data_IF_489437762218
#
_entry.id   IF_489437762218
#
_cell.length_a   1.000
_cell.length_b   1.000
_cell.length_c   1.000
_cell.angle_alpha   90.00
_cell.angle_beta   90.00
_cell.angle_gamma   90.00
#
_symmetry.space_group_name_H-M   'P 1'
#
loop_
_entity.id
_entity.type
_entity.pdbx_description
1 polymer ?
#
# COMPACT_ATOMS: atom_id res chain seq x y z
N UNK A 1 -2.33 -26.47 -33.80
CA UNK A 1 -2.73 -25.57 -34.61
C UNK A 1 -1.52 -25.09 -34.34
N UNK A 2 -0.27 -24.68 -35.29
CA UNK A 2 0.71 -23.43 -35.46
C UNK A 2 0.11 -22.18 -35.49
N UNK A 3 -0.02 -21.11 -34.77
CA UNK A 3 -0.13 -19.99 -34.17
C UNK A 3 0.95 -19.30 -35.57
N UNK A 4 0.58 -18.38 -36.47
CA UNK A 4 1.34 -17.76 -37.51
C UNK A 4 2.45 -16.71 -36.80
N UNK A 5 3.37 -16.78 -36.01
CA UNK A 5 4.68 -15.74 -35.01
C UNK A 5 4.30 -14.05 -35.52
N UNK A 6 4.17 -14.10 -37.01
CA UNK A 6 4.21 -12.75 -37.36
C UNK A 6 3.70 -11.70 -37.16
N UNK A 7 2.20 -11.91 -36.32
CA UNK A 7 1.51 -10.72 -35.98
C UNK A 7 1.28 -10.73 -34.52
N UNK A 8 1.99 -11.06 -34.07
CA UNK A 8 1.59 -11.15 -32.31
C UNK A 8 1.93 -9.60 -32.04
N UNK A 9 1.07 -8.83 -31.19
CA UNK A 9 0.87 -7.53 -31.36
C UNK A 9 1.83 -7.37 -29.93
N UNK A 10 2.97 -6.11 -29.78
CA UNK A 10 4.01 -6.07 -28.78
C UNK A 10 2.98 -5.25 -27.57
N UNK A 11 2.66 -5.86 -26.93
CA UNK A 11 2.34 -4.95 -25.70
C UNK A 11 2.44 -4.81 -24.34
N UNK A 12 2.21 -3.88 -23.61
CA UNK A 12 2.54 -3.36 -22.21
C UNK A 12 1.43 -3.45 -21.54
N UNK A 13 1.85 -4.09 -20.19
CA UNK A 13 0.49 -3.16 -18.87
C UNK A 13 1.19 -2.46 -17.93
N UNK A 14 0.70 -1.34 -17.69
CA UNK A 14 0.91 -0.50 -16.52
C UNK A 14 0.27 -0.21 -15.99
N UNK A 15 0.36 0.05 -14.14
CA UNK A 15 -0.47 0.51 -13.23
C UNK A 15 0.05 0.42 -12.08
N UNK A 16 -0.43 0.87 -11.08
CA UNK A 16 -1.77 0.98 -10.53
C UNK A 16 -2.86 2.43 -11.43
N UNK A 17 -3.78 1.78 -12.08
CA UNK A 17 -4.22 2.58 -13.07
C UNK A 17 -4.93 3.52 -11.95
N UNK A 18 -5.47 3.50 -10.66
CA UNK A 18 -6.52 4.32 -9.83
C UNK A 18 -8.06 3.93 -10.61
N UNK A 19 -9.18 4.84 -9.84
CA UNK A 19 -10.52 4.63 -10.57
C UNK A 19 -10.99 5.05 -11.72
N UNK A 20 -10.04 6.23 -11.98
CA UNK A 20 -10.07 7.29 -12.95
C UNK A 20 -9.17 7.23 -14.50
N UNK A 21 -9.25 5.17 -15.45
CA UNK A 21 -8.52 5.05 -16.06
C UNK A 21 -8.42 6.36 -17.05
N UNK A 22 -9.44 7.01 -17.63
CA UNK A 22 -9.39 7.83 -18.38
C UNK A 22 -8.01 9.35 -18.02
N UNK A 23 -8.33 9.65 -16.91
CA UNK A 23 -7.32 10.54 -16.58
C UNK A 23 -6.11 9.98 -16.36
N UNK A 24 -5.71 8.87 -15.67
CA UNK A 24 -4.55 8.31 -15.79
C UNK A 24 -4.04 8.34 -16.98
N UNK A 25 -5.03 7.71 -18.54
CA UNK A 25 -3.75 7.21 -19.25
C UNK A 25 -3.32 8.54 -19.98
N UNK A 26 -4.01 9.63 -20.31
CA UNK A 26 -3.64 10.98 -20.49
C UNK A 26 -2.28 11.41 -19.72
N UNK A 27 -2.16 11.39 -18.37
CA UNK A 27 -1.00 11.22 -17.52
C UNK A 27 0.09 10.76 -18.14
N UNK A 28 -0.39 9.18 -17.77
CA UNK A 28 0.16 8.50 -18.39
C UNK A 28 1.43 8.80 -19.83
N UNK A 29 0.72 9.25 -20.46
CA UNK A 29 0.76 9.60 -22.48
C UNK A 29 1.85 10.50 -21.95
N UNK A 30 1.54 11.61 -21.53
CA UNK A 30 2.46 12.89 -21.16
C UNK A 30 3.68 12.60 -20.15
N UNK A 31 3.57 11.77 -19.47
CA UNK A 31 4.62 11.20 -18.75
C UNK A 31 5.81 10.13 -19.71
N UNK A 32 5.18 9.29 -20.19
CA UNK A 32 6.04 8.35 -21.29
C UNK A 32 6.44 9.72 -22.44
N UNK A 33 6.00 10.59 -22.70
CA UNK A 33 6.62 11.35 -24.04
C UNK A 33 7.85 12.23 -23.59
N UNK A 34 7.68 12.25 -21.95
CA UNK A 34 8.85 13.30 -21.32
C UNK A 34 9.94 12.84 -20.76
N UNK A 35 9.48 11.26 -20.64
CA UNK A 35 11.08 10.88 -20.11
C UNK A 35 11.16 9.44 -20.91
N UNK A 36 10.41 9.46 -22.47
CA UNK A 36 10.84 7.99 -22.94
C UNK A 36 12.00 8.54 -24.48
N UNK A 37 11.60 9.95 -24.81
CA UNK A 37 11.71 9.98 -25.98
C UNK A 37 11.09 9.57 -27.59
N UNK A 38 10.12 8.95 -26.75
CA UNK A 38 8.96 8.00 -28.24
C UNK A 38 7.71 9.32 -28.28
N UNK A 39 7.79 9.37 -29.76
CA UNK A 39 6.69 10.41 -30.32
C UNK A 39 5.59 9.63 -29.61
N UNK A 40 4.95 9.64 -28.83
CA UNK A 40 3.66 9.22 -28.27
C UNK A 40 2.21 9.55 -28.98
N UNK A 41 2.34 9.35 -30.27
CA UNK A 41 1.00 9.45 -31.30
C UNK A 41 1.17 7.86 -31.81
N UNK A 42 2.02 7.10 -31.62
CA UNK A 42 1.82 5.52 -31.63
C UNK A 42 1.56 4.37 -30.82
N UNK A 43 0.63 5.15 -29.55
CA UNK A 43 0.75 4.22 -28.53
C UNK A 43 -1.14 4.18 -28.52
N UNK A 44 -1.56 2.67 -28.75
CA UNK A 44 -2.91 2.46 -28.01
C UNK A 44 -3.25 2.26 -26.99
N UNK A 45 -3.93 2.94 -26.06
CA UNK A 45 -3.99 2.27 -24.56
C UNK A 45 -5.74 1.34 -24.68
N UNK A 46 -5.84 0.72 -24.02
CA UNK A 46 -7.01 -0.54 -23.57
C UNK A 46 -7.56 -0.06 -22.04
N UNK A 47 -8.37 0.11 -21.17
CA UNK A 47 -8.86 -0.14 -19.78
C UNK A 47 -8.92 -1.54 -19.43
N UNK A 48 -8.66 -1.76 -18.42
CA UNK A 48 -8.91 -3.10 -17.26
C UNK A 48 -9.12 -2.43 -15.92
N UNK A 49 -9.85 -1.89 -15.89
CA UNK A 49 -10.34 -1.74 -14.36
C UNK A 49 -10.58 -2.37 -13.61
N UNK A 50 -11.03 -3.69 -13.70
CA UNK A 50 -11.52 -4.42 -12.48
C UNK A 50 -9.53 -5.67 -12.14
N UNK A 51 -8.63 -4.98 -13.19
CA UNK A 51 -7.15 -5.27 -12.93
C UNK A 51 -6.45 -3.98 -12.08
N UNK A 52 -6.99 -2.73 -12.04
CA UNK A 52 -6.13 -1.88 -11.85
C UNK A 52 -4.89 -1.52 -12.75
N UNK A 53 -5.40 -1.77 -14.06
CA UNK A 53 -4.30 -1.58 -14.89
C UNK A 53 -4.93 -1.25 -16.44
N UNK A 54 -4.22 -0.94 -17.80
CA UNK A 54 -4.02 -0.11 -19.15
C UNK A 54 -3.42 -1.18 -19.38
N UNK A 55 -3.62 -1.65 -21.10
CA UNK A 55 -2.84 -2.25 -21.74
C UNK A 55 -2.75 -0.90 -22.93
N UNK A 56 -0.98 -0.78 -23.02
CA UNK A 56 -0.73 -0.09 -24.22
C UNK A 56 -0.17 -0.87 -24.82
N UNK A 57 -0.56 -0.59 -26.57
CA UNK A 57 -0.20 -1.39 -28.11
C UNK A 57 1.19 -0.70 -28.46
N UNK A 58 2.45 -1.16 -28.42
CA UNK A 58 3.53 0.02 -29.05
C UNK A 58 3.73 -0.80 -30.63
N UNK A 59 4.32 0.05 -31.70
CA UNK A 59 4.31 -0.15 -32.68
C UNK A 59 5.57 -1.04 -33.02
N UNK A 60 7.08 -1.23 -32.55
CA UNK A 60 7.89 -1.62 -32.20
C UNK A 60 8.08 -2.64 -30.79
N UNK A 61 9.10 -3.56 -31.04
CA UNK A 61 9.56 -4.29 -29.77
C UNK A 61 10.62 -3.36 -28.98
N UNK A 62 11.56 -2.51 -29.20
CA UNK A 62 12.69 -1.80 -29.04
C UNK A 62 11.46 -0.31 -28.12
N UNK A 63 10.95 -0.09 -28.70
CA UNK A 63 9.87 1.19 -27.89
C UNK A 63 9.10 0.21 -26.86
N UNK A 64 8.81 -0.77 -26.86
CA UNK A 64 8.30 -1.83 -25.96
C UNK A 64 9.18 -1.72 -24.82
N UNK A 65 10.35 -2.11 -24.76
CA UNK A 65 11.45 -2.33 -24.03
C UNK A 65 11.74 -1.09 -23.18
N UNK A 66 12.00 0.29 -24.56
CA UNK A 66 12.34 1.43 -23.63
C UNK A 66 11.17 1.80 -22.53
N UNK A 67 9.27 1.63 -22.77
CA UNK A 67 8.55 1.92 -22.19
C UNK A 67 8.83 0.76 -21.09
N UNK A 68 9.27 -0.45 -20.71
CA UNK A 68 9.29 -0.45 -19.93
C UNK A 68 9.97 -0.63 -18.95
N UNK A 69 11.85 0.09 -18.92
CA UNK A 69 12.57 0.32 -18.56
C UNK A 69 12.38 1.51 -17.83
N UNK A 70 10.84 2.35 -18.00
CA UNK A 70 10.22 3.64 -17.05
C UNK A 70 9.60 2.67 -16.19
N UNK A 71 9.65 1.44 -15.51
CA UNK A 71 8.90 0.90 -14.54
C UNK A 71 9.73 1.23 -12.95
N UNK A 72 8.96 1.97 -12.40
CA UNK A 72 9.06 2.72 -11.17
C UNK A 72 9.80 3.95 -11.12
N UNK A 73 10.22 4.59 -12.46
CA UNK A 73 10.56 5.98 -12.59
C UNK A 73 9.45 7.16 -12.58
N UNK A 74 8.56 6.86 -13.07
CA UNK A 74 7.36 7.51 -13.10
C UNK A 74 6.33 7.41 -11.91
N UNK A 75 6.05 8.47 -11.83
CA UNK A 75 4.96 8.86 -10.63
C UNK A 75 4.04 9.55 -11.01
N UNK A 76 2.66 8.96 -10.89
CA UNK A 76 1.09 10.00 -11.13
C UNK A 76 0.80 9.73 -9.60
N UNK A 77 0.76 11.39 -9.34
CA UNK A 77 -0.16 11.90 -8.37
C UNK A 77 0.32 11.18 -6.61
N UNK A 78 1.79 10.70 -7.15
CA UNK A 78 2.65 10.27 -5.47
C UNK A 78 2.92 8.70 -5.96
N UNK A 79 2.28 8.37 -6.96
CA UNK A 79 2.32 6.26 -7.17
C UNK A 79 3.08 6.00 -7.87
N UNK A 80 3.83 5.58 -8.09
CA UNK A 80 5.23 4.66 -8.78
C UNK A 80 4.21 3.88 -10.00
N UNK A 81 4.29 4.47 -11.21
CA UNK A 81 3.59 3.25 -12.27
C UNK A 81 4.92 1.98 -12.22
N UNK A 82 4.27 0.83 -12.47
CA UNK A 82 5.22 -0.50 -12.98
C UNK A 82 4.19 -0.78 -13.88
N UNK A 83 5.56 -1.20 -14.98
CA UNK A 83 5.43 -1.78 -16.64
C UNK A 83 5.34 -3.19 -16.40
N UNK A 84 4.79 -3.98 -17.37
CA UNK A 84 4.94 -4.91 -17.78
C UNK A 84 5.31 -5.65 -18.88
N UNK A 85 6.12 -6.23 -20.19
CA UNK A 85 6.10 -6.93 -21.30
C UNK A 85 5.10 -7.51 -21.24
N UNK A 86 3.99 -7.77 -22.44
CA UNK A 86 2.95 -8.70 -21.99
C UNK A 86 2.68 -9.54 -23.72
N UNK A 87 1.86 -10.22 -23.85
CA UNK A 87 1.58 -10.56 -25.40
C UNK A 87 -0.51 -9.77 -24.59
N UNK A 88 -0.55 -8.89 -25.64
CA UNK A 88 -1.86 -8.74 -25.71
C UNK A 88 -2.96 -9.45 -26.19
N UNK A 89 -2.81 -10.08 -26.68
CA UNK A 89 -3.45 -11.77 -27.23
C UNK A 89 -3.76 -12.72 -26.35
N UNK A 90 -3.22 -12.59 -25.07
CA UNK A 90 -3.07 -14.16 -24.04
C UNK A 90 -3.47 -12.71 -22.67
N UNK A 91 -3.15 -11.41 -22.79
CA UNK A 91 -3.87 -11.24 -21.59
C UNK A 91 -4.76 -10.77 -20.75
N UNK A 92 -6.29 -10.95 -21.63
CA UNK A 92 -7.19 -11.78 -21.08
C UNK A 92 -7.53 -12.85 -20.09
N UNK A 93 -6.36 -14.03 -21.07
CA UNK A 93 -6.31 -14.78 -20.30
C UNK A 93 -5.43 -15.19 -19.26
N UNK A 94 -4.15 -14.74 -19.10
CA UNK A 94 -3.68 -14.10 -17.92
C UNK A 94 -4.36 -13.30 -16.84
N UNK A 95 -4.92 -12.70 -17.09
CA UNK A 95 -6.03 -12.28 -15.67
C UNK A 95 -6.91 -13.12 -15.27
N UNK A 96 -7.22 -13.70 -16.14
CA UNK A 96 -8.50 -14.87 -15.59
C UNK A 96 -7.61 -15.63 -14.59
N UNK A 97 -6.66 -16.59 -15.13
CA UNK A 97 -5.39 -17.39 -14.18
C UNK A 97 -4.58 -16.71 -13.26
N UNK A 98 -4.04 -15.70 -13.20
CA UNK A 98 -3.69 -14.74 -11.82
C UNK A 98 -4.55 -14.60 -11.20
N UNK A 99 -5.73 -14.45 -11.11
CA UNK A 99 -6.90 -13.80 -10.13
C UNK A 99 -6.95 -14.69 -9.04
N UNK A 100 -6.67 -16.23 -9.68
CA UNK A 100 -7.05 -17.49 -9.38
C UNK A 100 -6.03 -17.78 -7.92
N UNK A 101 -4.81 -17.49 -9.02
CA UNK A 101 -3.23 -18.24 -8.20
C UNK A 101 -2.66 -16.64 -7.08
N UNK A 102 -2.54 -15.78 -7.59
CA UNK A 102 -1.83 -14.73 -6.57
C UNK A 102 -2.15 -14.64 -5.45
N UNK A 103 -3.91 -14.63 -5.14
CA UNK A 103 -4.19 -13.84 -4.22
C UNK A 103 -3.70 -15.33 -2.84
N UNK A 104 -3.67 -16.51 -3.23
CA UNK A 104 -3.38 -17.64 -2.71
C UNK A 104 -1.46 -17.74 -2.63
N UNK A 105 -1.10 -17.60 -3.62
CA UNK A 105 0.58 -17.20 -3.02
C UNK A 105 0.83 -16.22 -2.73
N UNK A 106 0.43 -14.80 -1.84
CA UNK A 106 0.76 -14.15 -1.35
C UNK A 106 0.13 -14.11 0.08
N UNK A 107 1.64 -14.22 1.18
CA UNK A 107 1.10 -14.13 2.72
C UNK A 107 1.97 -13.28 3.31
N UNK A 108 1.56 -12.12 3.86
CA UNK A 108 2.54 -11.37 4.42
C UNK A 108 3.44 -10.57 3.92
N UNK A 109 4.26 -10.82 3.71
CA UNK A 109 5.81 -10.27 3.28
C UNK A 109 6.73 -11.43 2.11
N UNK A 110 5.50 -12.77 2.39
CA UNK A 110 5.88 -13.70 1.72
C UNK A 110 5.56 -14.11 0.37
N UNK A 111 6.00 -14.73 -0.63
CA UNK A 111 4.70 -14.78 -2.05
C UNK A 111 5.44 -16.16 -2.59
N UNK A 112 4.47 -17.33 -2.59
CA UNK A 112 5.35 -18.76 -2.92
C UNK A 112 4.52 -18.81 -4.62
N UNK A 113 5.30 -18.75 -5.20
CA UNK A 113 4.85 -18.88 -7.01
C UNK A 113 5.61 -20.03 -7.34
N UNK A 114 5.94 -21.18 -6.48
CA UNK A 114 6.92 -22.23 -6.72
C UNK A 114 6.04 -22.87 -7.54
N UNK A 115 5.96 -24.39 -8.55
CA UNK A 115 5.53 -25.54 -8.87
C UNK A 115 4.23 -25.02 -9.94
N UNK A 116 4.29 -23.20 -10.43
CA UNK A 116 3.16 -23.11 -11.44
C UNK A 116 2.17 -24.16 -12.14
N UNK A 117 3.33 -24.66 -13.19
CA UNK A 117 2.55 -25.43 -13.68
C UNK A 117 1.30 -26.28 -12.90
N UNK A 118 1.81 -26.70 -12.10
CA UNK A 118 0.55 -26.98 -10.88
C UNK A 118 -0.76 -26.74 -10.80
N UNK A 119 -0.18 -25.13 -10.59
CA UNK A 119 -1.33 -24.28 -10.05
C UNK A 119 -2.47 -23.52 -10.83
N UNK A 120 -1.93 -24.39 -12.32
CA UNK A 120 -3.12 -23.30 -13.53
C UNK A 120 -3.85 -24.50 -14.10
N UNK A 121 -4.93 -24.61 -13.69
CA UNK A 121 -5.76 -25.40 -14.51
C UNK A 121 -6.23 -25.45 -15.67
N UNK A 122 -5.16 -26.14 -16.26
CA UNK A 122 -4.92 -26.92 -17.87
C UNK A 122 -4.66 -25.59 -18.69
N UNK A 123 -4.32 -24.27 -17.95
CA UNK A 123 -3.51 -23.28 -18.92
C UNK A 123 -1.92 -23.51 -18.68
N UNK A 124 -1.58 -23.24 -20.11
CA UNK A 124 0.15 -23.69 -20.38
C UNK A 124 0.84 -22.68 -19.73
N UNK A 125 1.05 -22.05 -18.50
CA UNK A 125 1.87 -21.28 -18.42
C UNK A 125 3.46 -21.68 -18.70
N UNK A 126 4.42 -20.99 -18.65
CA UNK A 126 5.44 -21.24 -18.92
C UNK A 126 6.40 -20.04 -18.54
N UNK A 127 7.32 -20.18 -17.58
CA UNK A 127 8.11 -18.93 -16.78
C UNK A 127 9.12 -19.00 -17.53
N UNK A 128 9.52 -19.79 -18.55
CA UNK A 128 10.56 -19.69 -19.63
C UNK A 128 10.27 -18.15 -20.83
N UNK A 129 9.21 -18.19 -20.43
CA UNK A 129 8.32 -16.88 -21.30
C UNK A 129 8.82 -16.14 -21.00
N UNK A 130 9.27 -14.51 -21.37
CA UNK A 130 9.68 -14.12 -20.56
C UNK A 130 8.42 -13.01 -20.12
N UNK A 131 7.47 -12.63 -21.32
CA UNK A 131 6.47 -11.41 -21.18
C UNK A 131 5.29 -12.43 -19.64
N UNK A 132 4.69 -13.97 -19.98
CA UNK A 132 4.35 -14.27 -19.16
C UNK A 132 4.71 -14.67 -18.09
N UNK A 133 5.88 -14.36 -17.49
CA UNK A 133 6.18 -14.13 -16.61
C UNK A 133 6.69 -12.76 -15.55
N UNK A 134 7.07 -11.95 -16.30
CA UNK A 134 6.99 -10.34 -16.04
C UNK A 134 5.38 -9.96 -15.52
N UNK A 135 4.28 -10.49 -16.79
CA UNK A 135 3.22 -10.32 -16.65
C UNK A 135 2.34 -10.93 -15.12
N UNK A 136 3.27 -12.35 -14.59
CA UNK A 136 2.33 -12.95 -13.25
C UNK A 136 3.58 -12.06 -12.39
N UNK A 137 4.96 -11.41 -11.99
CA UNK A 137 5.79 -10.96 -11.19
C UNK A 137 4.81 -9.46 -10.89
N UNK A 138 4.36 -8.83 -12.08
CA UNK A 138 3.59 -7.16 -12.18
C UNK A 138 2.32 -7.50 -11.63
N UNK A 139 1.49 -8.51 -11.76
CA UNK A 139 0.22 -8.54 -11.56
C UNK A 139 0.45 -8.95 -9.76
N UNK A 140 1.36 -10.21 -9.72
CA UNK A 140 1.52 -9.71 -7.94
C UNK A 140 2.07 -8.74 -7.24
N UNK A 141 2.96 -7.70 -7.83
CA UNK A 141 3.79 -6.38 -7.58
C UNK A 141 2.47 -5.72 -7.31
N UNK A 142 1.35 -5.17 -8.52
CA UNK A 142 -0.04 -4.65 -8.13
C UNK A 142 -0.99 -5.39 -7.05
N UNK A 143 -1.09 -6.93 -6.81
CA UNK A 143 -1.97 -7.40 -5.68
C UNK A 143 -1.39 -7.01 -4.52
N UNK A 144 0.14 -7.40 -4.19
CA UNK A 144 0.40 -6.53 -3.19
C UNK A 144 0.27 -5.41 -2.63
N UNK A 145 0.68 -4.63 -4.17
CA UNK A 145 0.32 -3.34 -3.62
C UNK A 145 -0.96 -2.93 -2.78
N UNK A 146 -1.97 -3.43 -4.01
CA UNK A 146 -3.37 -2.94 -3.21
C UNK A 146 -3.88 -3.60 -1.95
N UNK A 147 -3.17 -4.68 -1.47
CA UNK A 147 -3.28 -5.10 -0.14
C UNK A 147 -2.42 -4.73 0.86
N UNK A 148 -1.05 -3.87 0.51
CA UNK A 148 0.06 -3.28 1.16
C UNK A 148 0.48 -4.56 1.71
N UNK A 149 1.13 -5.56 1.35
CA UNK A 149 1.67 -6.65 1.34
C UNK A 149 3.77 -6.23 0.54
N UNK A 150 4.72 -5.85 2.01
CA UNK A 150 5.85 -5.30 1.55
C UNK A 150 6.44 -6.89 1.68
N UNK A 151 6.39 -7.68 -0.09
CA UNK A 151 6.87 -8.10 -0.21
C UNK A 151 8.91 -8.50 -0.09
N UNK A 152 9.33 -9.21 1.01
CA UNK A 152 10.79 -9.43 1.23
C UNK A 152 11.23 -10.87 0.77
N UNK A 153 10.23 -11.85 0.49
CA UNK A 153 10.67 -13.42 0.23
C UNK A 153 9.78 -13.73 -0.96
N UNK A 154 10.14 -14.31 -2.41
CA UNK A 154 9.97 -14.47 -3.34
C UNK A 154 10.50 -16.03 -3.40
N UNK A 155 9.35 -17.28 -3.62
CA UNK A 155 9.55 -18.55 -3.61
C UNK A 155 9.44 -18.64 -5.41
N UNK A 156 10.39 -19.32 -6.38
CA UNK A 156 10.12 -19.16 -7.65
C UNK A 156 11.06 -20.74 -7.86
N UNK A 157 10.83 -21.50 -6.60
CA UNK A 157 11.90 -23.16 -6.95
C UNK A 157 10.46 -23.75 -8.16
N UNK A 158 11.41 -25.43 -8.28
CA UNK A 158 10.51 -26.01 -9.20
C UNK A 158 9.82 -25.51 -10.35
N UNK A 159 10.19 -24.48 -10.97
CA UNK A 159 9.26 -23.77 -12.13
C UNK A 159 10.05 -24.54 -13.28
N UNK A 160 10.67 -25.41 -13.63
CA UNK A 160 12.04 -25.47 -15.00
C UNK A 160 12.25 -24.23 -15.43
N UNK A 161 12.44 -23.16 -14.51
CA UNK A 161 13.02 -21.98 -15.38
C UNK A 161 14.72 -22.94 -16.19
N UNK A 162 14.95 -21.95 -17.12
CA UNK A 162 16.55 -22.34 -17.58
C UNK A 162 17.38 -21.10 -18.19
N UNK A 163 16.05 -19.86 -17.45
CA UNK A 163 17.19 -18.15 -17.31
C UNK A 163 16.45 -17.91 -16.76
N UNK A 164 16.64 -16.52 -16.26
CA UNK A 164 16.20 -14.82 -15.26
C UNK A 164 15.42 -14.40 -16.45
N UNK A 165 15.35 -14.37 -17.76
CA UNK A 165 14.91 -13.32 -17.93
C UNK A 165 13.84 -12.41 -17.66
N UNK A 166 12.29 -13.56 -17.42
CA UNK A 166 11.50 -12.75 -16.79
C UNK A 166 11.28 -12.45 -15.80
N UNK A 167 12.55 -11.65 -15.26
CA UNK A 167 12.68 -11.62 -13.80
C UNK A 167 13.21 -9.70 -13.57
N UNK A 168 12.75 -9.84 -14.95
CA UNK A 168 14.08 -8.66 -15.23
C UNK A 168 14.17 -6.90 -14.36
N UNK A 169 12.53 -7.24 -14.37
CA UNK A 169 11.60 -6.01 -13.78
C UNK A 169 11.35 -6.13 -12.32
N UNK A 170 11.56 -7.23 -11.66
CA UNK A 170 11.47 -7.96 -10.15
C UNK A 170 11.20 -6.71 -9.42
N UNK A 171 12.64 -5.88 -9.29
CA UNK A 171 12.96 -5.06 -8.48
C UNK A 171 12.20 -3.92 -8.28
N UNK A 172 11.54 -3.49 -9.39
CA UNK A 172 10.67 -2.74 -9.11
C UNK A 172 9.47 -2.93 -9.24
N UNK A 173 9.07 -4.25 -8.99
CA UNK A 173 7.79 -4.72 -8.59
C UNK A 173 7.58 -5.22 -7.35
N UNK A 174 8.73 -5.34 -6.73
CA UNK A 174 9.01 -5.36 -4.98
C UNK A 174 10.87 -4.77 -4.43
N UNK A 175 10.42 -3.43 -4.65
CA UNK A 175 11.43 -2.42 -4.04
C UNK A 175 12.28 -3.31 -2.97
N UNK A 176 11.33 -3.99 -1.50
CA UNK A 176 11.91 -4.30 -0.76
C UNK A 176 12.36 -6.21 -0.82
N UNK A 177 12.25 -6.55 -1.67
CA UNK A 177 12.55 -7.65 -1.64
C UNK A 177 14.29 -8.05 -1.66
N UNK A 178 14.49 -9.36 -0.63
CA UNK A 178 15.72 -9.82 0.04
C UNK A 178 15.73 -11.02 -0.66
N UNK A 179 15.11 -12.03 -0.75
CA UNK A 179 15.75 -13.42 -0.90
C UNK A 179 14.56 -13.82 -2.03
N UNK A 180 15.12 -14.28 -3.22
CA UNK A 180 14.39 -15.25 -4.19
C UNK A 180 15.14 -16.93 -3.73
N UNK A 181 14.03 -18.03 -3.80
CA UNK A 181 14.47 -19.05 -3.86
C UNK A 181 14.13 -19.72 -4.81
N UNK A 182 15.42 -20.09 -5.85
CA UNK A 182 15.02 -20.71 -7.14
C UNK A 182 15.88 -22.43 -6.96
N UNK A 183 15.85 -22.72 -6.13
CA UNK A 183 15.70 -24.51 -6.24
C UNK A 183 14.82 -25.36 -6.75
N UNK A 184 16.07 -26.44 -7.64
CA UNK A 184 14.69 -27.46 -8.51
C UNK A 184 14.48 -26.64 -10.09
N UNK A 185 15.49 -25.43 -9.96
CA UNK A 185 15.20 -24.98 -11.76
C UNK A 185 16.09 -25.81 -12.67
N UNK A 186 16.28 -25.32 -14.02
CA UNK A 186 17.21 -26.00 -14.64
C UNK A 186 18.17 -24.85 -15.48
N UNK A 187 18.67 -23.81 -14.33
CA UNK A 187 19.54 -23.03 -14.77
C UNK A 187 20.72 -23.26 -15.56
N UNK A 188 21.68 -22.86 -16.74
CA UNK A 188 22.54 -23.65 -16.77
C UNK A 188 23.96 -23.35 -15.67
N UNK A 189 24.78 -24.33 -15.32
CA UNK A 189 25.56 -24.41 -14.54
C UNK A 189 26.57 -23.48 -15.09
N UNK A 190 27.12 -22.77 -14.42
CA UNK A 190 28.26 -21.85 -14.58
C UNK A 190 27.22 -20.26 -15.20
N UNK A 191 26.20 -20.47 -15.42
CA UNK A 191 25.36 -19.10 -15.93
C UNK A 191 25.71 -18.48 -14.29
N UNK A 192 26.42 -17.36 -13.77
CA UNK A 192 26.20 -16.28 -12.91
C UNK A 192 25.17 -15.83 -12.70
N UNK A 193 24.81 -15.13 -11.41
CA UNK A 193 23.60 -14.23 -11.28
C UNK A 193 23.82 -13.08 -12.09
N UNK A 194 22.61 -13.02 -13.35
CA UNK A 194 22.90 -11.59 -13.74
C UNK A 194 22.29 -9.95 -13.22
N UNK A 195 23.47 -9.11 -13.79
CA UNK A 195 23.32 -8.29 -13.01
C UNK A 195 21.74 -7.36 -12.46
N UNK A 196 21.22 -7.55 -13.49
CA UNK A 196 19.58 -7.26 -13.15
C UNK A 196 18.89 -7.17 -11.52
N UNK A 197 19.40 -8.31 -10.98
CA UNK A 197 19.03 -8.99 -9.76
C UNK A 197 19.93 -8.54 -9.13
N UNK A 198 20.75 -7.27 -9.06
CA UNK A 198 21.02 -6.86 -8.00
C UNK A 198 21.51 -7.10 -6.85
N UNK A 199 21.38 -7.10 -5.96
CA UNK A 199 21.71 -7.59 -4.37
C UNK A 199 20.85 -8.54 -3.62
N UNK A 200 20.05 -8.96 -4.32
CA UNK A 200 18.99 -9.87 -3.74
C UNK A 200 19.69 -11.67 -3.55
N UNK A 201 19.58 -11.75 -2.23
CA UNK A 201 20.10 -13.24 -2.42
C UNK A 201 19.36 -14.59 -2.57
N UNK A 202 19.91 -14.85 -3.57
CA UNK A 202 19.23 -16.05 -4.95
C UNK A 202 19.78 -17.40 -3.72
N UNK A 203 18.61 -17.83 -3.40
CA UNK A 203 19.04 -19.27 -3.41
C UNK A 203 18.75 -20.60 -3.65
N UNK A 204 19.98 -21.24 -4.20
CA UNK A 204 19.58 -22.91 -4.95
C UNK A 204 18.47 -24.23 -4.06
N UNK A 205 18.28 -23.26 -2.37
CA UNK A 205 17.64 -24.31 -1.85
C UNK A 205 16.22 -24.20 -2.40
N UNK A 206 15.33 -24.98 -1.62
CA UNK A 206 13.92 -25.10 -1.52
C UNK A 206 13.41 -24.66 0.46
N UNK A 207 12.48 -23.58 -0.06
CA UNK A 207 12.40 -23.23 1.40
C UNK A 207 11.53 -24.45 2.23
N UNK A 208 11.77 -23.82 3.56
CA UNK A 208 10.86 -24.26 4.84
C UNK A 208 9.51 -24.39 4.84
N UNK A 209 8.79 -25.74 4.84
CA UNK A 209 7.64 -25.97 4.80
C UNK A 209 6.43 -24.35 4.93
N UNK A 210 6.55 -24.21 6.19
CA UNK A 210 6.07 -22.37 6.89
C UNK A 210 5.69 -21.79 5.21
N UNK A 211 6.58 -21.70 4.59
CA UNK A 211 5.95 -20.91 2.73
C UNK A 211 5.37 -21.36 1.64
N UNK A 212 5.12 -23.22 2.42
CA UNK A 212 4.38 -23.72 1.38
C UNK A 212 2.96 -24.66 2.02
N UNK A 213 2.61 -24.85 3.15
CA UNK A 213 1.47 -25.18 3.43
C UNK A 213 0.13 -25.04 3.71
N UNK A 214 -0.40 -23.98 3.40
CA UNK A 214 -1.34 -23.51 3.58
C UNK A 214 -2.44 -23.14 3.05
N UNK A 215 -2.15 -23.56 1.27
CA UNK A 215 -2.95 -23.68 0.40
C UNK A 215 -3.91 -24.42 -0.21
N UNK A 216 -3.79 -26.07 0.80
CA UNK A 216 -4.21 -27.14 0.80
C UNK A 216 -5.51 -27.14 1.84
N UNK A 217 -6.70 -26.70 1.98
CA UNK A 217 -7.62 -26.81 2.28
C UNK A 217 -8.86 -26.97 1.67
N UNK A 218 -8.85 -27.63 0.94
CA UNK A 218 -10.06 -28.56 -0.28
C UNK A 218 -10.70 -29.84 0.58
N UNK A 219 -11.66 -30.19 1.12
CA UNK A 219 -12.62 -30.64 1.78
C UNK A 219 -12.57 -32.38 1.26
N UNK A 220 -11.71 -32.83 2.79
CA UNK A 220 -12.70 -34.22 3.08
C UNK A 220 -14.12 -34.75 3.15
N UNK A 221 -14.04 -35.53 2.01
CA UNK A 221 -14.78 -36.66 1.86
C UNK A 221 -14.57 -37.18 3.27
N UNK A 222 -15.55 -37.35 4.75
CA UNK A 222 -15.41 -38.68 5.35
C UNK A 222 -16.75 -38.65 5.72
N UNK A 223 -17.51 -39.48 5.45
CA UNK A 223 -18.47 -39.97 6.05
C UNK A 223 -18.25 -40.40 7.68
N UNK A 224 -19.42 -40.33 8.41
CA UNK A 224 -19.64 -41.38 9.87
C UNK A 224 -19.23 -40.92 11.06
N UNK A 225 -20.06 -40.39 11.55
CA UNK A 225 -20.83 -40.90 12.99
C UNK A 225 -20.61 -39.93 14.24
N UNK A 226 -21.49 -39.65 15.04
CA UNK A 226 -21.81 -39.05 16.09
C UNK A 226 -21.87 -37.95 17.17
N UNK A 227 -22.96 -38.06 17.14
CA UNK A 227 -23.16 -36.76 18.00
C UNK A 227 -22.52 -36.73 19.56
N UNK A 228 -22.34 -35.95 19.81
CA UNK A 228 -22.14 -35.36 21.96
C UNK A 228 -22.03 -34.04 21.93
N UNK A 229 -23.64 -33.29 22.31
CA UNK A 229 -23.88 -32.21 22.86
C UNK A 229 -23.28 -31.63 24.09
N UNK A 230 -22.37 -31.29 24.16
CA UNK A 230 -22.10 -29.96 25.90
C UNK A 230 -22.71 -28.37 24.91
N UNK A 231 -23.41 -28.12 26.22
CA UNK A 231 -23.93 -26.82 26.02
C UNK A 231 -22.82 -26.37 26.22
N UNK A 232 -21.98 -25.43 26.39
CA UNK A 232 -21.51 -24.58 26.42
C UNK A 232 -22.24 -23.12 26.52
N UNK A 233 -21.84 -22.44 27.81
CA UNK A 233 -22.53 -21.16 27.68
C UNK A 233 -21.83 -20.04 27.19
N UNK A 234 -22.42 -20.09 25.37
CA UNK A 234 -21.43 -18.64 25.00
C UNK A 234 -21.78 -17.74 25.80
N UNK A 235 -20.72 -17.12 26.56
CA UNK A 235 -20.80 -15.25 27.34
C UNK A 235 -20.13 -14.73 25.62
N UNK A 236 -20.71 -14.20 24.46
CA UNK A 236 -21.20 -12.97 23.71
C UNK A 236 -19.46 -12.32 24.16
N UNK A 237 -18.16 -12.81 23.51
CA UNK A 237 -17.31 -11.95 23.77
C UNK A 237 -17.63 -10.40 23.30
N UNK A 238 -17.11 -9.53 24.02
CA UNK A 238 -17.80 -7.57 23.78
C UNK A 238 -16.77 -7.76 22.30
N UNK A 239 -17.37 -6.77 21.55
CA UNK A 239 -17.51 -6.84 20.03
C UNK A 239 -15.74 -6.53 19.87
N UNK A 240 -14.93 -7.19 19.31
CA UNK A 240 -13.86 -7.37 18.91
C UNK A 240 -14.03 -6.10 17.98
N UNK A 241 -13.18 -4.88 18.24
CA UNK A 241 -12.75 -3.91 16.85
C UNK A 241 -12.03 -5.08 15.76
N UNK A 242 -12.61 -4.77 14.69
CA UNK A 242 -11.89 -6.13 13.74
C UNK A 242 -10.53 -4.58 13.54
N UNK A 243 -9.73 -5.24 14.13
CA UNK A 243 -8.22 -4.20 14.08
C UNK A 243 -7.31 -5.43 12.46
N UNK A 244 -7.77 -6.56 12.00
CA UNK A 244 -7.20 -7.22 11.01
C UNK A 244 -6.49 -6.32 10.04
N UNK A 245 -7.21 -5.20 9.95
CA UNK A 245 -6.76 -4.29 8.81
C UNK A 245 -6.22 -3.02 8.90
N UNK A 246 -5.29 -2.93 10.74
CA UNK A 246 -4.92 -2.37 11.03
C UNK A 246 -3.31 -3.18 11.55
N UNK A 247 -3.27 -4.26 12.23
CA UNK A 247 -2.28 -4.97 12.80
C UNK A 247 -0.80 -5.41 11.90
N UNK A 248 -1.41 -5.37 10.46
CA UNK A 248 0.03 -6.02 9.93
C UNK A 248 0.30 -5.07 8.82
N UNK A 249 -0.20 -4.04 8.80
CA UNK A 249 0.39 -3.07 7.51
C UNK A 249 0.96 -1.98 7.98
N UNK A 250 2.88 -1.55 7.27
CA UNK A 250 2.99 -0.40 7.29
C UNK A 250 2.44 0.78 6.72
N UNK A 251 1.28 1.33 8.07
CA UNK A 251 0.01 2.15 7.42
C UNK A 251 0.90 3.29 6.50
N UNK A 252 0.69 3.31 5.74
CA UNK A 252 0.36 4.69 4.43
C UNK A 252 -0.39 5.78 5.19
N UNK A 253 -0.72 6.49 5.54
CA UNK A 253 -1.44 7.41 6.09
C UNK A 253 -2.25 7.34 4.72
N UNK A 254 -3.60 6.96 4.93
CA UNK A 254 -4.94 6.66 4.31
C UNK A 254 -5.64 7.87 3.87
N UNK A 255 -5.82 8.29 3.61
CA UNK A 255 -6.93 9.99 3.38
C UNK A 255 -7.91 9.17 2.26
N UNK A 256 -9.23 9.17 2.45
CA UNK A 256 -9.94 8.87 1.50
C UNK A 256 -10.77 10.55 1.97
N UNK A 257 -10.35 11.41 1.02
CA UNK A 257 -11.29 12.91 1.09
C UNK A 257 -12.46 12.53 0.59
N UNK A 258 -13.15 11.89 -0.56
CA UNK A 258 -14.43 11.90 -1.02
C UNK A 258 -15.52 11.06 0.18
N UNK A 259 -15.36 10.18 1.08
CA UNK A 259 -15.85 9.83 2.19
C UNK A 259 -15.78 10.49 3.34
N UNK A 260 -15.02 11.66 3.72
CA UNK A 260 -14.41 11.85 4.64
C UNK A 260 -15.78 13.48 4.96
N UNK A 261 -16.39 13.56 4.05
CA UNK A 261 -16.54 15.31 4.01
C UNK A 261 -18.18 15.49 5.02
N UNK A 262 -19.05 16.02 5.69
CA UNK A 262 -20.04 16.21 5.58
C UNK A 262 -19.87 17.80 6.06
N UNK A 263 -20.46 18.99 5.25
CA UNK A 263 -20.65 20.70 5.37
C UNK A 263 -19.36 21.29 5.24
N UNK A 264 -19.90 21.89 4.10
CA UNK A 264 -19.07 23.50 3.70
C UNK A 264 -18.46 23.60 2.60
N UNK A 265 -18.16 25.07 2.30
CA UNK A 265 -17.70 25.20 0.76
C UNK A 265 -16.91 24.62 -0.17
N UNK A 266 -16.42 24.81 -1.15
CA UNK A 266 -15.89 23.90 -2.07
C UNK A 266 -14.94 24.74 -2.37
N UNK A 267 -14.73 26.15 -2.35
CA UNK A 267 -13.70 26.76 -2.41
C UNK A 267 -12.67 27.17 -0.91
N UNK A 268 -13.08 26.26 0.08
CA UNK A 268 -12.25 26.38 1.38
C UNK A 268 -11.65 24.78 1.22
N UNK A 269 -12.21 23.91 0.48
CA UNK A 269 -11.89 22.37 0.63
C UNK A 269 -10.67 22.02 -0.38
N UNK A 270 -10.94 23.16 -1.60
CA UNK A 270 -10.27 22.92 -2.49
C UNK A 270 -8.53 23.71 -1.79
N UNK A 271 -8.58 24.54 -1.15
CA UNK A 271 -7.53 25.41 -0.80
C UNK A 271 -6.46 25.16 0.35
N UNK A 272 -7.30 24.15 1.50
CA UNK A 272 -6.99 23.17 2.60
C UNK A 272 -6.22 22.09 2.43
N UNK A 273 -6.99 21.02 0.92
CA UNK A 273 -5.99 20.02 0.79
C UNK A 273 -4.74 20.26 0.28
N UNK A 274 -4.03 21.33 -0.19
CA UNK A 274 -2.72 21.59 -0.63
C UNK A 274 -2.11 21.89 0.66
N UNK A 275 -2.70 21.86 1.75
CA UNK A 275 -1.31 22.03 3.21
C UNK A 275 -1.82 20.66 3.69
N UNK A 276 -3.03 20.37 3.74
CA UNK A 276 -3.49 18.92 4.54
C UNK A 276 -2.43 17.57 4.33
N UNK A 277 -2.36 17.47 2.57
CA UNK A 277 -2.28 16.42 2.06
C UNK A 277 -0.44 16.32 2.84
N UNK A 278 0.25 17.07 2.07
CA UNK A 278 1.69 17.24 2.39
C UNK A 278 1.96 16.91 3.83
N UNK A 279 1.45 17.65 4.72
CA UNK A 279 1.12 18.19 6.40
C UNK A 279 1.08 16.36 6.73
N UNK A 280 0.08 15.59 6.56
CA UNK A 280 -0.60 14.18 7.14
C UNK A 280 0.65 13.77 6.60
N UNK A 281 1.43 13.70 5.07
CA UNK A 281 2.03 12.91 4.35
C UNK A 281 4.13 12.99 5.56
N UNK A 282 4.24 14.26 5.63
CA UNK A 282 5.37 14.12 6.62
C UNK A 282 5.01 13.86 8.04
N UNK A 283 3.83 14.22 8.79
CA UNK A 283 3.85 13.66 9.73
C UNK A 283 3.67 12.17 10.15
N UNK A 284 3.21 11.34 8.80
CA UNK A 284 3.29 9.80 8.57
C UNK A 284 5.20 9.22 8.32
N UNK A 285 5.73 9.68 7.35
CA UNK A 285 6.69 9.41 6.98
C UNK A 285 8.28 9.88 7.99
N UNK A 286 7.83 11.16 8.73
CA UNK A 286 9.00 11.80 8.98
C UNK A 286 8.71 12.63 10.00
N UNK A 287 7.90 12.47 11.13
CA UNK A 287 7.34 13.72 12.13
C UNK A 287 8.29 14.90 12.44
N UNK A 288 9.70 14.32 12.20
CA UNK A 288 10.53 15.32 12.39
C UNK A 288 10.89 16.21 11.84
N UNK A 289 10.17 16.29 10.42
CA UNK A 289 10.26 17.40 9.36
C UNK A 289 8.74 18.20 9.19
N UNK A 290 7.85 17.24 10.34
CA UNK A 290 6.10 18.29 10.17
C UNK A 290 6.63 19.20 10.86
N UNK A 291 7.51 19.68 12.27
CA UNK A 291 7.80 21.05 12.90
C UNK A 291 7.70 22.29 11.42
N UNK A 292 8.27 21.83 10.46
CA UNK A 292 8.49 22.99 9.77
C UNK A 292 7.10 23.66 8.94
N UNK A 293 5.85 22.76 9.35
CA UNK A 293 4.37 23.06 8.86
C UNK A 293 3.98 24.10 10.46
N UNK A 294 4.74 24.27 11.50
CA UNK A 294 4.35 25.12 12.81
C UNK A 294 4.94 26.92 12.52
N UNK A 295 3.99 27.15 13.41
CA UNK A 295 4.28 28.74 13.93
C UNK A 295 5.84 28.74 15.02
N UNK A 296 6.40 29.36 14.66
CA UNK A 296 7.72 29.73 15.82
C UNK A 296 6.91 29.59 17.11
N UNK A 297 5.71 29.98 17.29
CA UNK A 297 4.36 30.48 18.72
C UNK A 297 3.80 29.04 18.65
N UNK A 298 3.64 28.16 17.90
CA UNK A 298 2.59 27.03 17.60
C UNK A 298 2.86 26.20 19.48
N UNK A 299 1.41 25.77 19.53
CA UNK A 299 1.67 25.12 20.77
C UNK A 299 1.01 23.72 20.25
N UNK A 300 1.44 22.28 20.86
CA UNK A 300 1.18 21.09 20.37
C UNK A 300 0.59 20.80 21.74
N UNK A 301 -0.45 20.26 22.04
CA UNK A 301 -0.82 19.45 22.87
C UNK A 301 -1.54 17.52 22.84
N UNK A 302 -1.36 16.87 24.26
CA UNK A 302 -1.92 15.64 24.18
C UNK A 302 -2.98 15.54 25.04
N UNK A 303 -4.38 15.03 24.70
CA UNK A 303 -5.17 14.44 25.50
C UNK A 303 -5.63 12.90 25.73
N UNK A 304 -5.66 12.24 26.84
CA UNK A 304 -6.15 11.12 27.08
C UNK A 304 -7.59 10.81 27.51
N UNK A 305 -8.59 10.25 27.22
CA UNK A 305 -9.68 9.68 27.46
C UNK A 305 -9.81 8.51 27.62
N UNK A 306 -10.14 8.23 28.96
CA UNK A 306 -9.69 6.67 29.52
C UNK A 306 -11.21 6.24 30.01
N UNK A 307 -11.72 4.85 29.82
CA UNK A 307 -12.94 4.90 30.46
C UNK A 307 -12.81 4.64 32.09
N UNK A 308 -13.40 5.14 32.68
CA UNK A 308 -13.57 4.96 34.20
C UNK A 308 -13.31 3.94 35.23
N UNK A 309 -13.75 2.78 34.25
CA UNK A 309 -13.53 1.69 34.90
C UNK A 309 -12.56 1.08 34.27
N UNK A 310 -11.45 1.42 33.59
CA UNK A 310 -10.62 0.60 33.92
C UNK A 310 -9.48 1.76 33.05
N UNK A 311 -8.58 1.73 34.38
CA UNK A 311 -7.63 2.49 34.52
C UNK A 311 -6.05 1.86 33.82
N UNK A 312 -6.11 0.59 33.31
CA UNK A 312 -4.70 -0.33 33.04
C UNK A 312 -5.11 -0.38 31.30
N UNK A 313 -5.31 1.06 30.74
CA UNK A 313 -5.54 0.76 29.19
C UNK A 313 -4.09 0.62 28.46
N UNK A 314 -4.08 0.17 26.77
CA UNK A 314 -2.29 0.80 26.47
C UNK A 314 -2.77 2.69 26.19
N UNK A 315 -3.44 3.28 26.65
CA UNK A 315 -3.69 4.47 26.84
C UNK A 315 -2.83 5.13 28.11
N UNK A 316 -2.02 4.21 28.84
CA UNK A 316 -1.63 4.73 29.86
C UNK A 316 -0.51 4.77 29.72
N UNK A 317 0.48 4.49 28.56
CA UNK A 317 1.50 4.65 28.15
C UNK A 317 1.67 6.34 27.75
N UNK A 318 0.87 6.92 27.99
CA UNK A 318 0.77 8.05 27.33
C UNK A 318 0.05 9.40 28.77
N UNK A 319 0.50 8.76 29.97
CA UNK A 319 0.18 9.36 31.49
C UNK A 319 1.16 10.35 31.71
N UNK A 320 2.39 9.66 31.19
CA UNK A 320 3.70 11.15 31.67
C UNK A 320 3.94 12.03 30.74
N UNK A 321 3.10 12.28 29.69
CA UNK A 321 3.28 13.25 28.56
C UNK A 321 2.03 13.85 28.29
N UNK A 322 0.48 13.19 28.43
CA UNK A 322 -0.61 14.06 28.60
C UNK A 322 -0.97 15.27 29.43
N UNK A 323 -1.47 16.19 28.99
CA UNK A 323 -1.94 17.38 29.66
C UNK A 323 -3.99 16.58 30.47
N UNK A 324 -3.36 17.08 31.53
CA UNK A 324 -4.93 16.76 32.44
C UNK A 324 -5.15 17.73 33.09
N UNK A 325 -5.66 18.88 32.34
CA UNK A 325 -6.03 19.85 33.34
C UNK A 325 -7.30 19.48 34.35
N UNK A 326 -8.01 18.31 34.33
CA UNK A 326 -9.01 18.29 35.47
C UNK A 326 -8.03 17.84 36.78
N UNK A 327 -6.82 17.30 36.82
CA UNK A 327 -5.68 16.77 37.60
C UNK A 327 -4.68 18.51 37.96
N UNK A 328 -4.91 19.29 37.33
CA UNK A 328 -4.12 20.35 36.76
C UNK A 328 -2.80 20.02 36.29
N UNK A 329 -2.64 19.11 35.39
CA UNK A 329 -1.57 19.04 34.74
C UNK A 329 -1.39 19.10 33.47
N UNK A 330 -0.69 20.43 33.11
CA UNK A 330 -0.57 21.49 31.66
C UNK A 330 0.98 21.17 30.94
N UNK A 331 0.70 19.88 29.98
CA UNK A 331 1.87 19.54 29.26
C UNK A 331 1.63 20.04 27.99
N UNK A 332 2.75 20.89 27.66
CA UNK A 332 2.54 21.22 25.69
C UNK A 332 4.04 21.27 25.28
N UNK A 333 4.19 20.99 24.29
CA UNK A 333 5.60 21.45 23.29
C UNK A 333 5.78 22.77 22.77
N UNK A 334 5.97 23.61 23.01
CA UNK A 334 5.68 25.09 21.93
C UNK A 334 6.90 25.25 21.01
N UNK A 335 6.65 25.94 19.73
CA UNK A 335 7.87 26.15 19.14
C UNK A 335 8.59 25.02 18.51
N UNK A 336 9.85 25.54 18.69
CA UNK A 336 11.24 23.95 18.46
C UNK A 336 10.84 22.60 19.41
N UNK A 337 10.30 22.84 20.57
CA UNK A 337 9.58 21.46 21.08
C UNK A 337 8.94 20.70 20.38
N UNK A 338 8.22 21.15 19.12
CA UNK A 338 7.06 20.41 18.65
C UNK A 338 7.49 19.43 18.39
N UNK A 339 8.60 19.11 17.51
CA UNK A 339 9.55 17.95 17.11
C UNK A 339 9.64 16.86 18.17
N UNK A 340 9.79 17.22 19.51
CA UNK A 340 10.03 16.35 20.44
C UNK A 340 8.96 15.33 20.74
N UNK A 341 8.01 16.89 21.19
CA UNK A 341 6.33 15.93 20.88
C UNK A 341 6.02 15.39 20.19
N UNK A 342 5.62 15.42 19.03
CA UNK A 342 5.38 14.26 17.94
C UNK A 342 6.74 13.20 17.68
N UNK A 343 7.62 12.75 17.99
CA UNK A 343 8.57 11.79 18.14
C UNK A 343 7.77 11.06 19.98
N UNK A 344 7.73 11.87 20.91
CA UNK A 344 6.85 11.01 21.82
C UNK A 344 5.75 10.67 21.63
N UNK A 345 5.17 11.21 20.94
CA UNK A 345 3.57 11.30 20.86
C UNK A 345 3.43 9.67 19.57
N UNK A 346 4.21 9.84 18.76
CA UNK A 346 4.32 8.85 17.81
C UNK A 346 5.69 9.06 16.89
N UNK A 347 6.26 7.92 17.94
CA UNK A 347 7.71 7.03 17.78
C UNK A 347 8.11 7.11 16.34
N UNK A 348 7.29 6.05 15.66
CA UNK A 348 7.21 5.31 14.27
C UNK A 348 6.01 6.19 13.32
N UNK A 349 6.03 7.48 13.64
CA UNK A 349 5.28 8.46 12.35
C UNK A 349 3.83 8.18 12.76
N UNK A 350 3.10 9.14 12.63
CA UNK A 350 1.83 9.00 12.57
C UNK A 350 0.59 8.08 11.40
N UNK A 351 0.54 7.38 11.45
CA UNK A 351 -0.02 6.22 10.63
C UNK A 351 -1.69 6.44 11.08
N UNK A 352 -2.43 6.68 10.23
CA UNK A 352 -3.87 6.82 10.52
C UNK A 352 -4.32 6.85 9.53
N UNK A 353 -5.95 6.51 9.90
CA UNK A 353 -7.00 6.56 8.85
C UNK A 353 -8.32 7.23 9.17
N UNK A 354 -8.39 8.34 8.56
CA UNK A 354 -9.61 9.53 8.75
C UNK A 354 -10.35 9.08 8.18
N UNK A 355 -11.97 9.58 9.43
CA UNK A 355 -13.12 8.47 9.14
C UNK A 355 -13.83 9.83 8.98
N UNK A 356 -13.41 11.04 9.54
CA UNK A 356 -14.43 12.67 9.57
C UNK A 356 -13.58 13.34 9.42
N UNK A 357 -14.10 14.55 8.63
CA UNK A 357 -12.83 15.89 8.42
C UNK A 357 -13.94 16.83 8.36
N UNK A 358 -13.64 18.01 9.37
CA UNK A 358 -14.34 19.01 8.76
C UNK A 358 -13.02 20.45 8.95
N UNK A 359 -13.48 21.71 8.34
CA UNK A 359 -12.78 22.54 8.02
C UNK A 359 -13.51 23.73 8.44
N UNK A 360 -13.26 24.68 8.94
CA UNK A 360 -13.92 25.88 9.00
C UNK A 360 -13.15 26.91 9.05
N UNK A 361 -13.44 28.36 8.14
CA UNK A 361 -12.46 29.57 8.68
C UNK A 361 -13.21 30.51 9.40
N UNK A 362 -12.42 30.59 10.17
CA UNK A 362 -12.92 31.23 11.45
C UNK A 362 -12.59 33.24 11.08
N UNK A 363 -11.53 33.30 10.27
CA UNK A 363 -11.30 34.46 9.75
C UNK A 363 -10.24 34.68 8.24
N UNK A 364 -10.26 35.77 7.69
CA UNK A 364 -9.27 35.78 6.54
C UNK A 364 -8.42 34.74 6.21
N UNK A 365 -7.54 34.69 7.38
CA UNK A 365 -6.39 34.40 7.65
C UNK A 365 -6.34 33.46 8.65
N UNK A 366 -7.21 32.83 9.15
CA UNK A 366 -7.26 31.70 10.62
C UNK A 366 -8.17 30.91 10.17
N UNK A 367 -8.01 29.59 10.18
CA UNK A 367 -8.69 28.19 9.52
C UNK A 367 -8.40 27.13 10.89
N UNK A 368 -9.36 26.55 10.98
CA UNK A 368 -9.33 25.36 12.23
C UNK A 368 -9.80 24.13 11.35
N UNK A 369 -9.30 23.12 11.39
CA UNK A 369 -9.53 21.34 10.59
C UNK A 369 -9.78 20.52 11.77
N UNK A 370 -11.11 20.23 11.95
CA UNK A 370 -11.21 19.47 12.92
C UNK A 370 -11.18 17.44 12.53
N UNK A 371 -10.56 16.66 12.89
CA UNK A 371 -10.36 15.29 12.01
C UNK A 371 -10.47 14.07 13.26
N UNK A 372 -11.14 13.47 12.85
CA UNK A 372 -11.52 12.15 13.78
C UNK A 372 -11.59 10.86 12.60
N UNK A 373 -10.41 9.57 13.61
CA UNK A 373 -10.26 8.62 12.76
C UNK A 373 -9.86 7.51 13.74
N UNK A 374 -8.48 6.36 13.00
CA UNK A 374 -8.18 5.59 14.29
C UNK A 374 -6.79 5.88 13.85
N UNK A 375 -5.61 5.71 14.88
CA UNK A 375 -4.08 5.62 14.39
C UNK A 375 -3.18 4.73 15.23
N UNK A 376 -2.08 4.37 14.84
CA UNK A 376 -1.03 3.60 15.51
C UNK A 376 -0.54 4.65 16.75
N UNK A 377 -0.28 4.46 18.02
CA UNK A 377 0.23 4.75 18.94
C UNK A 377 1.20 4.63 19.03
N UNK A 378 1.74 4.41 20.43
CA UNK A 378 3.29 3.50 20.92
C UNK A 378 2.90 2.33 21.26
N UNK A 379 4.29 1.67 20.51
CA UNK A 379 4.04 -0.06 20.89
C UNK A 379 2.67 -0.76 20.14
N UNK A 380 3.07 0.51 18.98
CA UNK A 380 1.93 -0.27 17.66
C UNK A 380 0.53 -0.78 17.57
N UNK A 381 0.28 -0.14 19.65
CA UNK A 381 -1.01 -0.35 19.26
C UNK A 381 -2.32 0.95 18.79
N UNK A 382 -3.36 0.14 18.28
CA UNK A 382 -4.38 1.54 17.62
C UNK A 382 -4.78 2.14 18.87
N UNK A 383 -5.38 3.17 18.50
CA UNK A 383 -5.98 4.12 18.96
C UNK A 383 -7.46 4.65 18.37
N UNK A 384 -9.10 5.45 18.61
CA UNK A 384 -9.02 6.10 18.14
C UNK A 384 -8.67 7.69 18.94
N UNK A 385 -8.81 8.53 17.50
CA UNK A 385 -8.20 10.07 18.14
C UNK A 385 -9.07 10.79 17.02
N UNK A 386 -8.93 11.96 17.89
CA UNK A 386 -9.82 13.40 17.55
C UNK A 386 -8.69 14.55 17.57
N UNK A 387 -8.17 15.28 16.19
CA UNK A 387 -7.70 15.75 16.15
C UNK A 387 -7.57 17.33 15.50
N UNK A 388 -7.41 18.50 16.39
CA UNK A 388 -7.50 19.84 15.93
C UNK A 388 -6.61 20.69 15.96
N UNK A 389 -6.71 21.39 14.53
CA UNK A 389 -5.70 22.34 14.23
C UNK A 389 -6.24 23.72 13.91
N UNK A 390 -5.29 24.94 14.41
CA UNK A 390 -5.93 25.75 13.96
C UNK A 390 -4.23 26.12 13.15
N UNK A 391 -4.99 26.83 11.79
CA UNK A 391 -3.92 27.45 10.83
C UNK A 391 -4.09 28.69 10.46
N UNK A 392 -2.53 29.41 10.53
CA UNK A 392 -2.71 30.41 9.84
C UNK A 392 -2.12 30.63 8.50
N UNK A 393 -3.01 31.66 7.95
CA UNK A 393 -2.95 31.92 6.50
C UNK A 393 -1.58 33.22 6.47
N UNK A 394 -0.62 32.91 5.64
CA UNK A 394 0.45 34.06 5.47
C UNK A 394 0.94 33.90 3.88
N UNK A 395 1.21 34.86 3.41
CA UNK A 395 1.85 34.81 2.12
C UNK A 395 1.30 33.79 1.08
N UNK A 396 -0.07 32.95 1.64
CA UNK A 396 -0.73 31.67 0.67
C UNK A 396 -0.06 30.90 1.04
N UNK A 397 0.60 30.69 2.01
CA UNK A 397 0.88 29.45 2.87
C UNK A 397 0.69 29.04 4.12
N UNK A 398 0.30 27.83 4.60
CA UNK A 398 0.10 27.71 5.96
C UNK A 398 0.19 27.28 7.11
N UNK A 399 0.32 27.46 8.25
CA UNK A 399 1.30 26.89 9.59
C UNK A 399 0.00 26.93 10.17
N UNK A 400 0.53 25.85 11.05
CA UNK A 400 -0.09 25.13 12.42
C UNK A 400 0.17 25.97 13.22
N UNK A 401 -0.58 26.71 14.43
CA UNK A 401 -0.87 27.64 15.50
C UNK A 401 -0.52 26.44 16.85
N UNK A 402 -2.15 26.00 16.59
CA UNK A 402 -2.03 24.91 17.64
C UNK A 402 -2.86 23.24 17.54
N UNK A 403 -1.56 22.65 17.98
CA UNK A 403 -2.50 21.42 17.48
C UNK A 403 -2.41 20.42 19.11
N UNK A 404 -4.33 20.02 18.61
CA UNK A 404 -4.78 19.43 19.87
C UNK A 404 -4.93 18.43 19.64
N UNK A 405 -4.48 17.17 19.90
CA UNK A 405 -4.52 15.75 19.63
C UNK A 405 -5.23 15.15 20.99
N UNK A 406 -6.25 13.98 20.86
CA UNK A 406 -6.79 13.63 22.03
C UNK A 406 -6.96 12.23 21.44
N UNK A 407 -6.48 11.04 22.54
CA UNK A 407 -6.48 9.58 21.61
C UNK A 407 -7.73 9.22 22.73
N UNK A 408 -8.01 8.05 22.49
CA UNK A 408 -9.58 7.39 23.15
C UNK A 408 -9.53 5.99 22.74
N UNK A 409 -9.80 4.68 23.69
CA UNK A 409 -10.07 3.65 23.69
C UNK A 409 -11.34 3.34 22.50
N UNK A 410 -12.59 3.92 22.66
CA UNK A 410 -13.94 3.89 22.40
C UNK A 410 -13.99 4.59 20.84
N UNK A 411 -14.78 4.26 20.59
CA UNK A 411 -15.07 4.90 18.73
C UNK A 411 -16.60 5.81 19.19
N UNK A 412 -16.32 7.06 18.63
CA UNK A 412 -17.62 8.12 19.04
C UNK A 412 -19.04 7.25 18.26
N UNK A 413 -19.91 7.14 18.96
CA UNK A 413 -21.29 6.89 18.91
C UNK A 413 -21.67 8.28 17.90
N UNK A 414 -22.23 8.54 16.92
CA UNK A 414 -22.41 9.16 16.37
C UNK A 414 -23.63 9.53 17.02
N UNK A 415 -23.55 10.99 17.78
CA UNK A 415 -24.48 12.08 18.06
C UNK A 415 -25.35 12.18 16.96
#
# INVERSE_FOLDING_TARGET
>A
MSRNNNNRRFGLIAGPSGPDQDRFIEQLKNAIISEGRIEGQNLTFKQYPDHNCVSIEATTYEEQKAIAELSGKININGTNILFSITHLDDLNQYFENFKNVVPKAIRGDKTDLSMLFKRFNGFKFSCNFPQAMSSLLFYTGLYALSHNNNITIINLAKNNMTNYNGMRLIGSYFPSLKIIFIGGNKFKSGEGKPPFLGDFDLRDEIPPLEIQQESDHSDSDSESAEETKKQEVYVDPPPMINFEYIEEKKVMSTIDFDECYHNDDYVTKSQLRVFLIPFLRCLSDNPQNASNYYTDTAVLSLLTLKPKKKPETPLSLYDIIATDITRGVARYWRGSEITEGLKEIFPIGFKHKISYLVTHQIHDELYSIVFHGACIGKECFPFYYDRTLTLKKENNVYFVCNDCITLRDEKRLKE
#
